data_IF_863094722394
#
_entry.id   IF_863094722394
#
_cell.length_a   1.000
_cell.length_b   1.000
_cell.length_c   1.000
_cell.angle_alpha   90.00
_cell.angle_beta   90.00
_cell.angle_gamma   90.00
#
_symmetry.space_group_name_H-M   'P 1'
#
loop_
_entity.id
_entity.type
_entity.pdbx_description
1 polymer ?
#
# COMPACT_ATOMS: atom_id res chain seq x y z
N UNK A 1 23.79 145.87 18.41
CA UNK A 1 25.20 145.20 19.29
C UNK A 1 23.79 144.28 19.54
N UNK A 2 24.06 143.26 19.22
CA UNK A 2 23.15 141.92 19.98
C UNK A 2 23.39 140.50 19.11
N UNK A 3 24.07 139.73 19.16
CA UNK A 3 23.97 138.44 18.52
C UNK A 3 22.61 137.72 18.34
N UNK A 4 22.02 137.93 17.70
CA UNK A 4 21.07 136.16 18.01
C UNK A 4 21.74 135.01 17.19
N UNK A 5 21.78 134.19 17.91
CA UNK A 5 22.68 132.91 17.35
C UNK A 5 21.12 132.24 16.66
N UNK A 6 21.79 131.64 15.86
CA UNK A 6 20.63 130.52 15.14
C UNK A 6 21.11 128.97 15.12
N UNK A 7 19.89 128.61 15.85
CA UNK A 7 20.22 127.27 16.18
C UNK A 7 18.59 126.35 15.97
N UNK A 8 18.38 126.04 15.09
CA UNK A 8 17.28 124.76 14.78
C UNK A 8 17.36 124.57 13.32
N UNK A 9 18.41 123.83 12.61
CA UNK A 9 17.52 122.84 11.64
C UNK A 9 18.04 121.56 12.09
N UNK A 10 19.16 121.08 13.19
CA UNK A 10 19.54 119.65 13.28
C UNK A 10 18.58 118.92 13.89
N UNK A 11 17.59 118.77 14.70
CA UNK A 11 17.06 118.03 15.41
C UNK A 11 15.31 117.54 14.21
N UNK A 12 15.11 118.03 13.54
CA UNK A 12 14.29 117.94 12.21
C UNK A 12 14.85 116.89 11.50
N UNK A 13 15.70 116.83 11.23
CA UNK A 13 17.20 115.77 10.30
C UNK A 13 17.34 114.17 11.06
N UNK A 14 17.53 114.41 12.16
CA UNK A 14 17.44 112.93 13.05
C UNK A 14 16.50 112.48 12.93
N UNK A 15 15.04 113.45 13.34
CA UNK A 15 13.44 112.72 12.98
C UNK A 15 13.24 112.23 11.63
N UNK A 16 13.68 112.36 10.87
CA UNK A 16 13.45 111.89 9.72
C UNK A 16 14.21 110.40 8.98
N UNK A 17 15.61 110.84 9.71
CA UNK A 17 16.26 109.76 9.83
C UNK A 17 16.28 108.80 10.34
N UNK A 18 15.62 108.93 11.63
CA UNK A 18 15.02 107.47 12.80
C UNK A 18 13.83 106.85 12.36
N UNK A 19 13.47 107.42 11.30
CA UNK A 19 11.79 107.15 10.76
C UNK A 19 12.24 106.20 10.01
N UNK A 20 12.76 106.50 8.82
CA UNK A 20 13.65 105.86 7.95
C UNK A 20 14.06 104.19 7.94
N UNK A 21 15.01 104.58 9.03
CA UNK A 21 15.45 103.08 9.51
C UNK A 21 15.02 102.22 10.27
N UNK A 22 13.54 102.31 10.44
CA UNK A 22 12.66 102.19 11.08
C UNK A 22 11.78 100.94 10.18
N UNK A 23 11.61 101.41 8.37
CA UNK A 23 10.90 101.44 7.63
C UNK A 23 11.79 100.42 6.91
N UNK A 24 13.34 100.31 6.58
CA UNK A 24 14.28 99.63 6.23
C UNK A 24 14.04 98.49 7.08
N UNK A 25 14.27 98.15 8.39
CA UNK A 25 13.69 97.10 9.18
C UNK A 25 12.84 96.55 9.09
N UNK A 26 11.65 96.88 9.00
CA UNK A 26 10.35 96.42 9.12
C UNK A 26 10.34 95.59 7.73
N UNK A 27 10.69 95.65 6.18
CA UNK A 27 10.87 95.11 5.28
C UNK A 27 11.55 93.88 5.61
N UNK A 28 13.13 93.98 5.72
CA UNK A 28 13.65 92.80 6.07
C UNK A 28 12.62 91.96 6.90
N UNK A 29 12.64 92.45 7.83
CA UNK A 29 11.87 91.76 9.26
C UNK A 29 11.11 90.56 8.11
N UNK A 30 9.95 91.46 7.85
CA UNK A 30 8.88 90.81 6.21
C UNK A 30 9.34 89.66 5.37
N UNK A 31 10.83 89.91 5.26
CA UNK A 31 11.27 89.12 4.32
C UNK A 31 11.93 87.57 5.10
N UNK A 32 12.54 87.86 6.08
CA UNK A 32 13.15 87.25 7.12
C UNK A 32 12.03 85.76 7.27
N UNK A 33 10.47 86.69 7.98
CA UNK A 33 9.90 85.97 8.57
C UNK A 33 8.80 84.99 7.28
N UNK A 34 9.24 85.56 6.21
CA UNK A 34 8.35 85.15 4.78
C UNK A 34 9.59 83.55 4.21
N UNK A 35 10.71 83.90 4.56
CA UNK A 35 12.00 82.67 4.22
C UNK A 35 11.49 81.58 5.53
N UNK A 36 11.16 82.31 6.56
CA UNK A 36 11.32 81.20 7.70
C UNK A 36 9.75 79.83 8.16
N UNK A 37 9.26 81.15 7.74
CA UNK A 37 7.31 80.34 7.16
C UNK A 37 7.58 79.12 5.96
N UNK A 38 8.63 79.27 4.67
CA UNK A 38 8.84 78.53 4.03
C UNK A 38 9.40 77.62 4.17
N UNK A 39 10.68 78.20 5.09
CA UNK A 39 11.39 77.04 5.98
C UNK A 39 10.93 75.79 6.81
N UNK A 40 9.92 76.28 7.41
CA UNK A 40 9.12 75.71 8.36
C UNK A 40 8.38 74.46 7.93
N UNK A 41 7.28 75.56 6.80
CA UNK A 41 6.51 74.78 5.87
C UNK A 41 7.27 73.74 5.05
N UNK A 42 8.43 73.51 4.50
CA UNK A 42 9.38 72.67 4.14
C UNK A 42 9.73 71.41 5.01
N UNK A 43 10.08 72.26 6.24
CA UNK A 43 10.27 70.67 7.24
C UNK A 43 9.60 70.29 7.64
N UNK A 44 8.16 70.88 7.71
CA UNK A 44 6.66 70.08 8.28
C UNK A 44 6.76 69.46 6.91
N UNK A 45 6.19 69.05 5.93
CA UNK A 45 6.46 68.32 4.76
C UNK A 45 7.21 67.74 4.92
N UNK A 46 8.40 67.67 5.04
CA UNK A 46 9.48 66.65 4.80
C UNK A 46 9.58 65.51 6.15
N UNK A 47 9.47 66.01 7.17
CA UNK A 47 8.70 65.53 8.80
C UNK A 47 7.39 64.64 8.28
N UNK A 48 6.40 65.19 7.55
CA UNK A 48 5.51 64.37 7.41
C UNK A 48 5.47 63.18 6.25
N UNK A 49 6.81 63.09 5.45
CA UNK A 49 6.61 62.95 4.12
C UNK A 49 7.99 61.27 5.06
N UNK A 50 8.38 61.89 5.91
CA UNK A 50 9.42 60.63 6.47
C UNK A 50 8.31 60.09 7.34
N UNK A 51 7.16 60.46 8.49
CA UNK A 51 6.56 59.98 9.38
C UNK A 51 5.69 59.02 8.45
N UNK A 52 5.39 59.05 6.84
CA UNK A 52 4.08 58.46 6.18
C UNK A 52 5.31 57.47 5.48
N UNK A 53 6.57 57.45 5.35
CA UNK A 53 7.78 56.55 4.81
C UNK A 53 7.47 55.35 5.57
N UNK A 54 7.86 56.27 7.15
CA UNK A 54 8.66 55.06 8.18
C UNK A 54 7.06 54.39 8.55
N UNK A 55 6.10 55.01 8.55
CA UNK A 55 4.57 54.14 8.68
C UNK A 55 4.53 52.80 7.77
N UNK A 56 4.70 53.10 6.56
CA UNK A 56 4.37 52.31 5.37
C UNK A 56 5.50 51.02 5.75
N UNK A 57 6.59 51.74 6.02
CA UNK A 57 7.73 50.72 6.11
C UNK A 57 7.78 49.77 7.62
N UNK A 58 7.02 50.36 8.49
CA UNK A 58 6.81 49.61 9.72
C UNK A 58 5.42 48.85 9.18
N UNK A 59 4.26 49.34 8.64
CA UNK A 59 3.13 48.28 8.22
C UNK A 59 3.83 47.07 7.02
N UNK A 60 4.58 47.23 6.29
CA UNK A 60 5.53 46.66 5.47
C UNK A 60 5.94 45.40 6.44
N UNK A 61 6.72 45.50 7.15
CA UNK A 61 7.72 44.63 8.17
C UNK A 61 6.84 43.99 8.81
N UNK A 62 5.64 44.80 9.42
CA UNK A 62 4.47 43.75 10.25
C UNK A 62 3.80 42.71 8.84
N UNK A 63 3.76 43.17 8.29
CA UNK A 63 2.86 42.15 7.21
C UNK A 63 4.13 41.48 7.01
N UNK A 64 5.22 41.25 6.74
CA UNK A 64 5.75 40.16 6.75
C UNK A 64 6.50 39.38 8.01
N UNK A 65 6.28 39.87 8.56
CA UNK A 65 6.53 38.96 10.05
C UNK A 65 5.04 38.22 10.10
N UNK A 66 4.01 38.64 9.86
CA UNK A 66 2.73 37.86 10.30
C UNK A 66 2.77 36.97 9.11
N UNK A 67 3.43 36.96 8.07
CA UNK A 67 3.59 36.20 6.90
C UNK A 67 4.54 35.15 6.89
N UNK A 68 5.65 35.48 7.69
CA UNK A 68 6.67 34.25 8.32
C UNK A 68 6.35 33.86 10.01
N UNK A 69 5.45 33.94 10.03
CA UNK A 69 4.91 33.34 11.14
C UNK A 69 4.00 32.56 10.81
N UNK A 70 3.06 33.08 10.00
CA UNK A 70 2.03 32.00 9.55
C UNK A 70 3.10 30.41 8.50
N UNK A 71 3.72 31.13 7.63
CA UNK A 71 4.85 29.88 7.35
C UNK A 71 5.15 28.92 8.35
N UNK A 72 5.78 29.72 9.49
CA UNK A 72 6.66 29.01 10.45
C UNK A 72 5.54 27.88 10.86
N UNK A 73 3.88 28.46 11.51
CA UNK A 73 3.20 27.45 11.76
C UNK A 73 2.86 26.54 10.91
N UNK A 74 3.03 26.56 9.79
CA UNK A 74 2.51 25.92 8.55
C UNK A 74 3.85 24.54 8.20
N UNK A 75 4.94 24.81 8.60
CA UNK A 75 6.28 23.85 8.74
C UNK A 75 6.19 23.14 9.91
N UNK A 76 5.74 23.66 11.19
CA UNK A 76 5.87 23.42 12.31
C UNK A 76 4.48 22.25 12.37
N UNK A 77 3.49 22.27 11.54
CA UNK A 77 2.18 21.13 11.27
C UNK A 77 2.84 20.24 10.55
N UNK A 78 3.22 20.23 9.68
CA UNK A 78 4.26 19.46 8.41
C UNK A 78 5.19 18.73 9.17
N UNK A 79 5.96 19.31 9.87
CA UNK A 79 7.27 18.17 10.97
C UNK A 79 6.11 17.46 11.79
N UNK A 80 5.06 17.92 12.65
CA UNK A 80 4.29 17.36 13.05
C UNK A 80 3.62 15.72 12.56
N UNK A 81 3.29 16.00 11.41
CA UNK A 81 2.61 15.18 10.95
C UNK A 81 3.70 14.16 10.39
N UNK A 82 4.71 14.38 9.87
CA UNK A 82 6.01 13.61 9.48
C UNK A 82 6.37 12.82 10.53
N UNK A 83 6.34 13.11 12.30
CA UNK A 83 6.30 12.34 12.91
C UNK A 83 5.05 11.73 13.51
N UNK A 84 4.37 11.90 13.13
CA UNK A 84 3.09 10.90 13.17
C UNK A 84 2.94 9.61 12.58
N UNK A 85 3.90 10.50 10.70
CA UNK A 85 4.34 9.24 10.02
C UNK A 85 4.89 8.20 10.34
N UNK A 86 6.27 8.98 10.90
CA UNK A 86 7.21 8.12 11.54
C UNK A 86 6.78 6.89 12.85
N UNK A 87 5.82 7.39 13.39
CA UNK A 87 5.23 6.48 14.95
C UNK A 87 4.22 5.29 14.13
N UNK A 88 4.02 5.68 12.46
CA UNK A 88 2.53 4.34 11.86
C UNK A 88 3.99 3.40 11.60
N UNK A 89 4.91 4.28 11.02
CA UNK A 89 5.82 3.11 10.18
C UNK A 89 5.98 2.65 10.88
N UNK A 90 6.69 2.41 12.49
CA UNK A 90 6.95 1.52 13.30
C UNK A 90 6.24 0.80 13.97
N UNK A 91 4.73 1.51 13.92
CA UNK A 91 3.79 0.00 14.16
C UNK A 91 3.94 -0.54 13.20
N UNK A 92 3.97 -0.65 12.40
CA UNK A 92 3.73 -1.04 10.94
C UNK A 92 4.75 -2.17 10.69
N UNK A 93 6.05 -1.97 11.12
CA UNK A 93 7.23 -2.89 11.21
C UNK A 93 6.63 -3.70 12.29
N UNK A 94 7.01 -3.15 13.47
CA UNK A 94 6.05 -4.29 14.43
C UNK A 94 5.14 -5.29 14.03
N UNK A 95 4.01 -4.58 13.41
CA UNK A 95 2.89 -5.78 12.92
C UNK A 95 3.77 -6.57 11.38
N UNK A 96 4.64 -6.19 10.74
CA UNK A 96 5.20 -7.10 9.88
C UNK A 96 5.68 -7.88 10.72
N UNK A 97 6.81 -7.91 11.53
CA UNK A 97 7.93 -8.66 12.29
C UNK A 97 6.74 -9.73 13.14
N UNK A 98 5.74 -9.27 13.64
CA UNK A 98 4.63 -10.38 14.52
C UNK A 98 3.87 -11.60 13.53
N UNK A 99 3.72 -10.77 12.66
CA UNK A 99 3.26 -11.27 11.51
C UNK A 99 4.33 -12.32 10.72
N UNK A 100 5.34 -12.36 10.45
CA UNK A 100 6.40 -13.31 10.08
C UNK A 100 6.52 -13.99 10.69
N UNK A 101 6.65 -14.08 12.07
CA UNK A 101 6.66 -14.88 13.51
C UNK A 101 5.53 -15.43 13.35
N UNK A 102 4.26 -15.21 13.01
CA UNK A 102 3.18 -16.13 13.24
C UNK A 102 3.32 -17.16 12.10
N UNK A 103 4.25 -16.26 10.79
CA UNK A 103 4.02 -16.87 9.46
C UNK A 103 5.32 -18.73 9.72
N UNK A 104 6.05 -18.10 10.32
CA UNK A 104 7.12 -18.86 10.36
C UNK A 104 7.01 -20.27 11.36
N UNK A 105 5.66 -19.69 12.90
CA UNK A 105 5.64 -20.56 14.16
C UNK A 105 3.91 -21.81 13.11
N UNK A 106 3.32 -21.24 11.98
CA UNK A 106 2.51 -21.79 11.32
C UNK A 106 3.27 -22.39 10.24
N UNK A 107 4.53 -21.98 9.57
CA UNK A 107 5.15 -23.11 8.86
C UNK A 107 5.42 -24.31 9.68
N UNK A 108 6.24 -24.23 11.14
CA UNK A 108 7.10 -24.92 11.57
C UNK A 108 5.61 -26.07 12.04
N UNK A 109 4.69 -25.58 12.55
CA UNK A 109 3.44 -26.48 12.98
C UNK A 109 2.69 -27.40 11.27
N UNK A 110 2.94 -26.89 10.54
CA UNK A 110 2.49 -27.79 9.13
C UNK A 110 3.39 -28.33 9.02
N UNK A 111 4.85 -28.52 9.01
CA UNK A 111 5.76 -29.21 8.78
C UNK A 111 5.68 -30.52 10.03
N UNK A 112 5.56 -30.08 11.24
CA UNK A 112 5.56 -30.99 12.22
C UNK A 112 4.21 -31.90 11.81
N UNK A 113 2.71 -31.30 11.92
CA UNK A 113 1.62 -32.06 11.18
C UNK A 113 2.06 -32.79 10.19
N UNK A 114 2.58 -32.40 8.80
CA UNK A 114 3.16 -33.43 8.04
C UNK A 114 3.62 -34.49 8.06
N UNK A 115 4.95 -34.43 8.75
CA UNK A 115 6.01 -35.51 9.67
C UNK A 115 5.15 -36.61 10.18
N UNK A 116 3.97 -35.84 10.71
CA UNK A 116 3.20 -36.95 11.77
C UNK A 116 2.43 -37.80 11.13
N UNK A 117 2.14 -36.91 10.20
CA UNK A 117 0.86 -37.85 9.26
C UNK A 117 1.69 -38.86 8.08
N UNK A 118 2.25 -38.42 7.69
CA UNK A 118 3.67 -39.26 7.09
C UNK A 118 4.17 -40.68 7.55
N UNK A 119 4.51 -40.49 9.29
CA UNK A 119 4.58 -41.28 10.04
C UNK A 119 3.32 -42.56 10.55
N UNK A 120 2.42 -41.75 10.76
CA UNK A 120 0.85 -42.19 10.69
C UNK A 120 0.77 -43.21 9.64
N UNK A 121 0.77 -43.03 8.55
CA UNK A 121 0.80 -43.65 7.08
C UNK A 121 1.61 -44.44 6.96
N UNK A 122 2.76 -44.07 7.19
CA UNK A 122 3.88 -45.50 7.53
C UNK A 122 3.50 -46.58 8.17
N UNK A 123 2.92 -46.44 9.18
CA UNK A 123 2.76 -47.28 10.81
C UNK A 123 1.58 -48.00 10.15
N UNK A 124 0.43 -47.39 9.28
CA UNK A 124 -0.94 -48.14 8.99
C UNK A 124 -0.64 -49.10 7.74
N UNK A 125 0.26 -48.76 7.01
CA UNK A 125 0.77 -49.44 6.02
C UNK A 125 1.42 -50.67 6.27
N UNK A 126 2.26 -50.28 7.55
CA UNK A 126 2.71 -51.19 8.22
C UNK A 126 1.84 -52.20 8.66
N UNK A 127 0.77 -51.85 9.75
CA UNK A 127 -0.19 -52.49 10.24
C UNK A 127 -1.16 -53.55 9.07
N UNK A 128 -1.38 -52.52 8.01
CA UNK A 128 -2.10 -52.92 6.94
C UNK A 128 -1.38 -54.14 6.76
N UNK A 129 0.13 -54.38 6.21
CA UNK A 129 0.71 -55.69 5.50
C UNK A 129 0.61 -56.51 7.10
N UNK A 130 0.50 -56.37 8.05
CA UNK A 130 0.19 -57.20 9.04
C UNK A 130 -0.81 -57.60 9.27
N UNK A 131 -1.85 -57.64 8.53
CA UNK A 131 -3.40 -58.02 8.94
C UNK A 131 -3.88 -58.43 7.63
N UNK A 132 -3.10 -58.62 6.42
CA UNK A 132 -3.32 -58.76 5.25
C UNK A 132 -4.09 -58.09 4.46
N UNK A 133 -5.08 -56.60 4.75
CA UNK A 133 -5.89 -56.04 4.18
C UNK A 133 -5.17 -54.92 2.99
N UNK A 134 -3.95 -54.51 3.02
CA UNK A 134 -3.11 -54.67 1.97
C UNK A 134 -3.41 -54.30 0.71
N UNK A 135 -3.56 -53.78 -0.21
CA UNK A 135 -3.89 -54.09 -1.82
C UNK A 135 -2.24 -53.96 -1.93
N UNK A 136 -1.84 -55.61 -2.11
CA UNK A 136 -0.67 -55.92 -2.37
C UNK A 136 -0.39 -55.74 -4.05
N UNK A 137 0.21 -54.77 -4.30
CA UNK A 137 -0.01 -55.03 -6.13
C UNK A 137 1.26 -55.58 -6.11
N UNK A 138 1.73 -57.11 -6.40
CA UNK A 138 2.46 -57.45 -6.78
C UNK A 138 3.61 -56.64 -7.44
N UNK A 139 4.90 -56.29 -7.36
CA UNK A 139 5.95 -55.77 -7.45
C UNK A 139 6.32 -56.21 -9.06
N UNK A 140 6.38 -57.59 -9.84
CA UNK A 140 6.00 -57.58 -10.63
C UNK A 140 4.97 -57.63 -11.99
N UNK A 141 4.02 -56.87 -11.20
CA UNK A 141 2.66 -56.23 -11.99
C UNK A 141 2.98 -55.06 -12.36
N UNK A 142 3.26 -54.11 -11.64
CA UNK A 142 4.27 -52.97 -11.88
C UNK A 142 4.26 -52.89 -13.24
N UNK A 143 3.74 -52.48 -14.42
CA UNK A 143 4.49 -52.06 -15.51
C UNK A 143 5.82 -51.13 -15.47
N UNK A 144 6.34 -51.62 -16.59
CA UNK A 144 7.93 -50.74 -16.72
C UNK A 144 7.49 -49.09 -17.23
N UNK A 145 6.62 -49.48 -18.25
CA UNK A 145 6.00 -48.32 -19.24
C UNK A 145 5.19 -47.33 -18.04
N UNK A 146 5.32 -46.26 -18.22
CA UNK A 146 4.63 -45.24 -17.77
C UNK A 146 3.54 -45.05 -18.22
N UNK A 147 3.04 -44.79 -19.41
CA UNK A 147 1.59 -44.61 -19.48
C UNK A 147 0.85 -46.00 -19.48
N UNK A 148 1.49 -47.23 -19.32
CA UNK A 148 0.97 -48.18 -18.97
C UNK A 148 0.28 -48.46 -17.46
N UNK A 149 1.27 -47.58 -16.40
CA UNK A 149 1.33 -47.58 -15.09
C UNK A 149 -0.24 -46.78 -14.89
N UNK A 150 -0.18 -45.51 -15.54
CA UNK A 150 -0.87 -44.46 -15.07
C UNK A 150 -2.82 -45.17 -16.04
N UNK A 151 -2.46 -46.40 -16.80
CA UNK A 151 -3.59 -46.11 -17.33
C UNK A 151 -4.05 -47.67 -15.95
N UNK A 152 -3.34 -48.46 -15.70
CA UNK A 152 -3.48 -49.22 -14.73
C UNK A 152 -4.31 -48.07 -13.10
N UNK A 153 -3.86 -47.40 -12.91
CA UNK A 153 -4.15 -46.20 -12.22
C UNK A 153 -5.15 -45.98 -12.35
N UNK A 154 -5.73 -45.57 -13.63
CA UNK A 154 -7.13 -45.21 -13.52
C UNK A 154 -8.16 -46.11 -13.66
N UNK A 155 -7.85 -47.19 -14.15
CA UNK A 155 -8.58 -48.43 -14.83
C UNK A 155 -8.94 -49.28 -12.46
N UNK A 156 -7.44 -48.71 -12.00
CA UNK A 156 -8.42 -49.18 -9.92
C UNK A 156 -9.22 -47.75 -9.49
N UNK A 157 -9.29 -46.65 -10.03
CA UNK A 157 -9.78 -45.33 -10.14
C UNK A 157 -10.85 -45.85 -10.09
N UNK A 158 -11.53 -46.28 -11.99
CA UNK A 158 -12.93 -46.60 -12.31
C UNK A 158 -13.07 -47.84 -11.20
N UNK A 159 -12.86 -48.68 -11.21
CA UNK A 159 -13.08 -49.48 -10.07
C UNK A 159 -13.09 -49.09 -8.30
N UNK A 160 -13.34 -47.82 -8.09
CA UNK A 160 -13.16 -47.76 -6.90
C UNK A 160 -12.03 -48.09 -5.94
N UNK A 161 -11.02 -48.54 -6.28
CA UNK A 161 -9.80 -48.89 -5.45
C UNK A 161 -8.73 -47.85 -5.40
N UNK A 162 -9.09 -47.16 -4.92
CA UNK A 162 -8.50 -45.59 -4.51
C UNK A 162 -6.91 -45.89 -4.15
N UNK A 163 -7.19 -46.33 -2.95
CA UNK A 163 -5.68 -47.06 -2.36
C UNK A 163 -4.55 -47.45 -3.25
N UNK A 164 -5.37 -48.68 -4.18
CA UNK A 164 -4.28 -49.04 -5.46
C UNK A 164 -3.70 -48.04 -6.32
N UNK A 165 -5.11 -47.50 -6.76
CA UNK A 165 -4.72 -46.10 -7.46
C UNK A 165 -3.67 -45.15 -7.46
N UNK A 166 -4.21 -44.59 -5.92
CA UNK A 166 -2.90 -44.08 -5.75
C UNK A 166 -1.36 -44.51 -5.53
N UNK A 167 -1.18 -45.95 -4.82
CA UNK A 167 0.10 -46.05 -5.21
C UNK A 167 0.90 -46.13 -6.17
N UNK A 168 -0.12 -46.99 -7.44
CA UNK A 168 0.49 -47.02 -8.76
C UNK A 168 0.78 -45.39 -9.11
N UNK A 169 0.08 -44.58 -8.34
CA UNK A 169 0.54 -42.52 -9.32
C UNK A 169 1.68 -42.50 -8.47
N UNK A 170 1.78 -42.37 -7.28
CA UNK A 170 2.68 -42.82 -6.44
C UNK A 170 3.79 -43.08 -7.05
N UNK A 171 3.60 -44.55 -7.51
CA UNK A 171 5.01 -45.46 -7.99
C UNK A 171 5.66 -44.56 -9.13
N UNK A 172 4.57 -43.81 -10.36
CA UNK A 172 4.81 -43.07 -11.27
C UNK A 172 5.63 -41.97 -10.52
N UNK A 173 4.93 -41.09 -9.73
CA UNK A 173 5.87 -39.91 -9.79
C UNK A 173 6.78 -39.79 -9.04
N UNK A 174 7.39 -41.48 -7.92
CA UNK A 174 8.11 -41.50 -7.67
C UNK A 174 9.97 -42.26 -8.39
N UNK A 175 9.20 -42.88 -9.42
CA UNK A 175 10.09 -43.14 -10.37
C UNK A 175 10.51 -41.91 -11.57
N UNK A 176 9.02 -41.34 -12.07
CA UNK A 176 9.52 -40.81 -12.84
C UNK A 176 9.01 -38.99 -13.03
N UNK A 177 9.41 -38.61 -11.98
CA UNK A 177 8.44 -37.40 -11.65
C UNK A 177 8.66 -35.98 -13.10
N UNK A 178 9.68 -35.84 -13.40
CA UNK A 178 9.83 -35.22 -15.09
C UNK A 178 9.07 -36.22 -15.90
N UNK A 179 8.43 -36.65 -15.82
CA UNK A 179 7.56 -37.87 -17.21
C UNK A 179 6.67 -36.77 -17.45
N UNK A 180 6.41 -36.37 -18.98
CA UNK A 180 4.88 -35.82 -19.35
C UNK A 180 3.65 -36.12 -18.55
N UNK A 181 3.29 -37.52 -18.28
CA UNK A 181 2.38 -37.84 -17.46
C UNK A 181 2.38 -37.88 -16.32
N UNK A 182 3.26 -36.86 -15.15
CA UNK A 182 3.46 -36.97 -14.08
C UNK A 182 2.47 -35.98 -13.51
N UNK A 183 2.19 -34.61 -14.08
CA UNK A 183 0.99 -33.84 -13.67
C UNK A 183 -0.32 -34.64 -14.03
N UNK A 184 -0.65 -35.68 -14.83
CA UNK A 184 -1.91 -36.42 -14.96
C UNK A 184 -2.24 -37.50 -13.57
N UNK A 185 -0.81 -37.98 -13.44
CA UNK A 185 -0.45 -39.24 -11.71
C UNK A 185 -0.98 -38.30 -10.74
N UNK A 186 -0.29 -36.88 -10.64
CA UNK A 186 -0.71 -35.95 -9.79
C UNK A 186 -2.30 -35.53 -9.50
N UNK A 187 -3.47 -35.39 -10.60
CA UNK A 187 -4.42 -35.11 -10.87
C UNK A 187 -5.21 -36.00 -10.56
N UNK A 188 -4.73 -37.27 -11.27
CA UNK A 188 -5.78 -38.74 -10.75
C UNK A 188 -5.43 -38.94 -9.29
N UNK A 189 -4.39 -38.82 -8.69
CA UNK A 189 -3.84 -38.50 -7.04
C UNK A 189 -4.71 -37.63 -6.56
N UNK A 190 -5.17 -36.60 -6.68
CA UNK A 190 -6.21 -35.40 -6.06
C UNK A 190 -7.25 -36.14 -5.96
N UNK A 191 -7.53 -36.97 -7.23
CA UNK A 191 -9.33 -37.31 -7.65
C UNK A 191 -9.69 -38.88 -6.48
N UNK A 192 -8.69 -39.36 -6.53
CA UNK A 192 -8.47 -40.49 -5.32
C UNK A 192 -9.01 -40.25 -4.10
N UNK A 193 -8.11 -38.93 -3.55
CA UNK A 193 -7.67 -38.49 -2.22
C UNK A 193 -9.64 -37.60 -1.87
N UNK A 194 -10.43 -37.31 -3.24
CA UNK A 194 -11.36 -36.58 -3.15
C UNK A 194 -12.69 -37.77 -3.24
N UNK A 195 -12.24 -38.76 -3.46
CA UNK A 195 -13.17 -39.52 -3.77
C UNK A 195 -13.01 -39.91 -2.10
N UNK A 196 -12.07 -39.95 -1.57
CA UNK A 196 -11.81 -41.08 -0.13
C UNK A 196 -12.43 -39.90 1.33
N UNK A 197 -12.90 -38.92 0.68
CA UNK A 197 -13.14 -37.43 1.92
C UNK A 197 -11.96 -36.87 2.35
N UNK A 198 -10.78 -37.12 1.62
CA UNK A 198 -9.55 -36.04 1.94
C UNK A 198 -9.29 -34.77 1.36
N UNK A 199 -10.05 -34.06 1.55
CA UNK A 199 -10.17 -32.57 0.47
C UNK A 199 -9.38 -32.25 1.14
N UNK A 200 -8.51 -32.10 2.10
CA UNK A 200 -7.17 -30.99 2.30
C UNK A 200 -6.24 -31.81 1.84
N UNK A 201 -6.18 -33.23 1.84
CA UNK A 201 -5.01 -33.70 1.23
C UNK A 201 -4.73 -33.55 -0.07
N UNK A 202 -6.22 -33.46 -0.67
CA UNK A 202 -6.21 -33.22 -2.32
C UNK A 202 -6.09 -31.92 -2.65
N UNK A 203 -6.05 -30.75 -1.57
CA UNK A 203 -5.73 -29.39 -2.14
C UNK A 203 -4.02 -29.04 -2.11
N UNK A 204 -3.39 -30.51 -1.00
CA UNK A 204 -2.13 -30.04 -0.90
C UNK A 204 -1.26 -30.54 -2.20
N UNK A 205 -1.75 -32.13 -2.68
CA UNK A 205 -0.98 -32.63 -4.21
C UNK A 205 -1.79 -31.54 -5.46
N UNK A 206 -2.97 -30.75 -5.75
CA UNK A 206 -3.16 -29.97 -6.84
C UNK A 206 -2.89 -28.78 -6.58
N UNK A 207 -2.15 -28.30 -5.52
CA UNK A 207 -1.00 -27.07 -5.46
C UNK A 207 0.03 -27.58 -5.64
N UNK A 208 0.71 -28.78 -5.28
CA UNK A 208 2.14 -29.18 -5.98
C UNK A 208 2.11 -29.35 -7.40
N UNK A 209 0.60 -29.80 -8.04
CA UNK A 209 0.72 -29.88 -9.62
C UNK A 209 0.65 -28.62 -10.49
N UNK A 210 0.19 -27.25 -9.62
CA UNK A 210 0.64 -26.05 -10.06
C UNK A 210 1.43 -25.35 -10.01
N UNK A 211 2.45 -26.07 -9.21
CA UNK A 211 4.06 -25.55 -8.86
C UNK A 211 5.21 -26.13 -9.28
N UNK A 212 4.69 -27.78 -9.57
CA UNK A 212 5.58 -28.02 -10.41
C UNK A 212 5.41 -28.85 -11.49
N UNK A 213 3.66 -28.32 -12.48
CA UNK A 213 3.64 -28.70 -13.52
C UNK A 213 3.17 -27.46 -14.17
N UNK A 214 3.23 -25.93 -14.12
CA UNK A 214 2.45 -25.14 -14.38
C UNK A 214 1.88 -24.84 -15.81
N UNK A 215 2.22 -25.50 -16.72
CA UNK A 215 2.31 -25.86 -18.01
C UNK A 215 1.70 -27.13 -18.71
N UNK A 216 1.46 -28.36 -17.45
CA UNK A 216 0.54 -29.21 -17.93
C UNK A 216 -0.17 -29.15 -18.41
N UNK A 217 -1.23 -29.99 -19.06
CA UNK A 217 -2.35 -30.15 -19.71
C UNK A 217 -3.29 -30.45 -18.80
N UNK A 218 -2.63 -31.10 -18.06
CA UNK A 218 -3.69 -31.70 -16.67
C UNK A 218 -3.97 -30.08 -15.68
N UNK A 219 -3.33 -28.67 -14.97
CA UNK A 219 -3.61 -27.66 -15.10
C UNK A 219 -5.07 -27.35 -15.04
N UNK A 220 -6.13 -27.31 -16.08
CA UNK A 220 -7.44 -27.02 -16.39
C UNK A 220 -7.80 -27.77 -15.34
N UNK A 221 -7.70 -29.16 -15.05
CA UNK A 221 -8.74 -29.97 -14.88
C UNK A 221 -8.52 -30.01 -13.40
N UNK A 222 -7.29 -30.08 -13.33
CA UNK A 222 -6.54 -29.89 -11.78
C UNK A 222 -7.24 -28.72 -10.73
N UNK A 223 -7.03 -27.31 -11.54
CA UNK A 223 -8.55 -26.30 -10.64
C UNK A 223 -9.57 -26.60 -10.61
N UNK A 224 -10.13 -27.16 -11.44
CA UNK A 224 -11.74 -27.62 -11.27
C UNK A 224 -11.92 -28.93 -10.02
N UNK A 225 -10.79 -29.72 -9.86
CA UNK A 225 -10.64 -30.35 -9.16
C UNK A 225 -10.31 -29.55 -7.57
N UNK A 226 -9.55 -28.90 -7.82
CA UNK A 226 -8.69 -27.74 -6.78
C UNK A 226 -10.51 -26.99 -6.13
N UNK A 227 -11.32 -26.42 -7.11
CA UNK A 227 -12.20 -25.67 -6.54
C UNK A 227 -13.62 -26.63 -5.75
N UNK A 228 -13.37 -28.37 -6.58
CA UNK A 228 -14.33 -29.09 -5.83
C UNK A 228 -13.73 -29.37 -4.40
N UNK A 229 -12.67 -29.33 -4.08
CA UNK A 229 -12.01 -29.67 -2.87
C UNK A 229 -12.24 -28.42 -1.96
N UNK A 230 -12.21 -27.89 -2.09
CA UNK A 230 -12.44 -26.48 -1.75
C UNK A 230 -14.38 -26.31 -1.04
N UNK A 231 -15.00 -26.49 -1.95
CA UNK A 231 -16.51 -26.71 -1.68
C UNK A 231 -16.68 -28.09 -0.82
N UNK A 232 -16.04 -28.61 -0.88
CA UNK A 232 -15.94 -29.94 0.01
C UNK A 232 -15.23 -29.92 1.57
N UNK A 233 -14.65 -28.56 1.35
CA UNK A 233 -14.32 -28.01 2.90
C UNK A 233 -14.97 -26.74 3.43
N UNK A 234 -15.92 -26.99 2.71
CA UNK A 234 -17.18 -25.57 3.03
C UNK A 234 -16.18 -23.99 2.69
N UNK A 235 -15.09 -23.78 1.81
CA UNK A 235 -14.30 -22.86 1.63
C UNK A 235 -14.57 -22.32 0.31
N UNK A 236 -16.24 -21.54 0.20
CA UNK A 236 -16.43 -20.98 -1.24
C UNK A 236 -16.12 -20.42 -1.59
N UNK A 237 -15.13 -19.12 -0.59
CA UNK A 237 -14.71 -18.15 -1.39
C UNK A 237 -13.19 -18.69 -2.41
N UNK A 238 -12.48 -19.63 -1.77
CA UNK A 238 -11.70 -20.23 -2.17
C UNK A 238 -11.49 -20.82 -3.75
N UNK A 239 -12.92 -21.38 -3.32
CA UNK A 239 -13.62 -22.30 -5.14
C UNK A 239 -14.04 -20.95 -6.14
N UNK A 240 -14.76 -20.31 -5.46
CA UNK A 240 -15.15 -19.05 -6.17
C UNK A 240 -13.59 -18.62 -7.13
N UNK A 241 -12.92 -18.32 -6.65
CA UNK A 241 -11.54 -17.74 -6.93
C UNK A 241 -10.66 -18.48 -7.77
N UNK A 242 -10.59 -19.51 -7.21
CA UNK A 242 -10.14 -20.63 -8.28
C UNK A 242 -10.92 -21.06 -9.35
N UNK A 243 -12.05 -20.94 -9.55
CA UNK A 243 -13.19 -21.20 -10.64
C UNK A 243 -12.89 -19.93 -11.66
N UNK A 244 -13.27 -18.85 -11.49
CA UNK A 244 -12.63 -17.61 -11.70
C UNK A 244 -11.22 -17.65 -12.65
N UNK A 245 -10.40 -17.85 -12.12
CA UNK A 245 -9.09 -18.23 -12.79
C UNK A 245 -8.95 -18.84 -13.74
N UNK A 246 -9.91 -20.13 -13.79
CA UNK A 246 -9.71 -21.41 -14.59
C UNK A 246 -10.83 -20.38 -15.53
N UNK A 247 -11.31 -19.96 -15.54
CA UNK A 247 -12.34 -19.28 -17.00
C UNK A 247 -11.40 -18.54 -17.31
N UNK A 248 -10.29 -17.67 -16.25
CA UNK A 248 -10.03 -16.40 -17.27
C UNK A 248 -8.58 -17.04 -18.13
N UNK A 249 -7.88 -18.06 -17.70
CA UNK A 249 -6.96 -18.30 -18.18
C UNK A 249 -7.19 -19.77 -18.65
N UNK A 250 -7.86 -20.43 -18.67
CA UNK A 250 -8.01 -21.74 -19.13
C UNK A 250 -9.90 -21.75 -20.16
N UNK A 251 -9.96 -20.80 -20.43
CA UNK A 251 -11.71 -20.67 -20.70
C UNK A 251 -12.27 -21.36 -21.76
N UNK A 252 -11.17 -21.97 -22.63
CA UNK A 252 -11.44 -22.64 -23.85
C UNK A 252 -11.68 -23.90 -23.66
N UNK A 253 -10.56 -24.38 -22.91
CA UNK A 253 -11.10 -25.74 -22.33
C UNK A 253 -12.31 -26.07 -22.01
N UNK A 254 -12.33 -27.46 -22.13
CA UNK A 254 -13.62 -28.22 -21.54
C UNK A 254 -14.26 -27.56 -19.85
N UNK A 255 -12.51 -27.84 -19.12
CA UNK A 255 -12.86 -27.76 -17.91
C UNK A 255 -13.19 -26.62 -17.90
N UNK A 256 -12.17 -25.25 -18.63
CA UNK A 256 -12.73 -23.42 -18.20
C UNK A 256 -14.51 -23.56 -18.53
N UNK A 257 -14.89 -24.16 -19.54
CA UNK A 257 -15.86 -23.93 -20.17
C UNK A 257 -16.92 -24.40 -18.63
N UNK A 258 -16.94 -25.45 -18.47
CA UNK A 258 -17.69 -25.88 -17.58
C UNK A 258 -17.42 -25.13 -16.14
N UNK A 259 -16.29 -24.58 -16.03
CA UNK A 259 -16.32 -24.00 -14.70
C UNK A 259 -17.47 -22.29 -14.60
N UNK A 260 -17.44 -22.41 -16.04
CA UNK A 260 -18.87 -20.81 -15.18
C UNK A 260 -20.08 -21.40 -15.02
N UNK A 261 -20.65 -22.62 -15.66
CA UNK A 261 -21.95 -23.01 -14.89
C UNK A 261 -21.65 -23.49 -13.46
N UNK A 262 -20.30 -23.60 -12.78
CA UNK A 262 -19.89 -24.16 -11.56
C UNK A 262 -20.11 -22.91 -10.85
N UNK A 263 -19.26 -22.23 -11.67
CA UNK A 263 -19.22 -20.74 -10.63
C UNK A 263 -20.46 -20.10 -10.30
N UNK A 264 -21.16 -20.38 -11.05
CA UNK A 264 -22.96 -19.96 -10.70
C UNK A 264 -23.56 -20.56 -9.58
N UNK A 265 -22.93 -21.94 -9.30
CA UNK A 265 -23.85 -22.95 -8.90
C UNK A 265 -23.10 -22.67 -7.36
N UNK A 266 -21.97 -22.32 -7.38
CA UNK A 266 -21.36 -22.12 -5.85
C UNK A 266 -21.21 -20.48 -5.29
N UNK A 267 -22.10 -20.02 -6.29
CA UNK A 267 -22.20 -18.48 -5.57
C UNK A 267 -23.76 -18.37 -4.87
N UNK A 268 -24.58 -19.48 -5.25
CA UNK A 268 -26.05 -19.44 -4.84
C UNK A 268 -25.92 -20.83 -3.65
N UNK A 269 -24.78 -21.18 -3.26
CA UNK A 269 -24.53 -21.89 -2.46
C UNK A 269 -25.43 -21.33 -1.51
N UNK A 270 -26.01 -22.25 0.02
CA UNK A 270 -26.50 -21.43 1.09
C UNK A 270 -25.27 -21.16 2.05
N UNK A 271 -25.22 -20.06 3.02
CA UNK A 271 -24.17 -19.95 3.85
C UNK A 271 -23.87 -20.90 5.01
N UNK A 272 -24.45 -22.14 4.99
CA UNK A 272 -24.32 -22.74 6.26
C UNK A 272 -23.22 -24.00 5.38
N UNK A 273 -23.71 -23.98 4.04
CA UNK A 273 -22.80 -24.64 2.92
C UNK A 273 -21.32 -24.63 2.89
N UNK A 274 -21.22 -23.08 3.14
CA UNK A 274 -19.83 -22.12 3.21
C UNK A 274 -18.90 -21.94 3.98
N UNK A 275 -19.66 -22.65 5.35
CA UNK A 275 -18.92 -22.32 6.37
C UNK A 275 -18.62 -20.42 6.66
N UNK A 276 -19.54 -20.09 7.07
CA UNK A 276 -19.49 -18.40 7.57
C UNK A 276 -19.02 -18.02 8.41
#
# INVERSE_FOLDING_TARGET
MSTVTLRKPLALWALVAATSACWVTTSEHDRVKTDLDRRLGALENNDRQRREQLQQAVDQATAQVRTLNAQLEQARAQTRNLADLGTRFDAMDERLRTLNGALDELRHALDESTQARTQLDTRVTAAERRIGIAPVVDPSQIPADNAQLLAMARTAFEGREYARARFLTQTLLTRAAQDPLADDALLLQSRCLIAENRAASAVQELNRLMQTYPQGDAVPEGLSVLSEAFVNLRMCTQAQRTLRLLVERHGRTPAGTAARARLEQVRTLPREACGG
#
